data_IF_816225851231
#
_entry.id   IF_816225851231
#
_cell.length_a   1.000
_cell.length_b   1.000
_cell.length_c   1.000
_cell.angle_alpha   90.00
_cell.angle_beta   90.00
_cell.angle_gamma   90.00
#
_symmetry.space_group_name_H-M   'P 1'
#
loop_
_entity.id
_entity.type
_entity.pdbx_description
1 polymer ?
#
# COMPACT_ATOMS: atom_id res chain seq x y z
N UNK A 1 76.17 -56.12 -13.47
CA UNK A 1 75.55 -54.83 -14.20
C UNK A 1 74.56 -54.57 -13.30
N UNK A 2 74.76 -53.60 -13.04
CA UNK A 2 74.21 -52.37 -11.59
C UNK A 2 72.79 -52.14 -11.96
N UNK A 3 71.83 -52.24 -11.53
CA UNK A 3 70.78 -50.82 -10.76
C UNK A 3 70.11 -51.09 -9.65
N UNK A 4 69.98 -49.67 -9.19
CA UNK A 4 69.81 -49.40 -8.03
C UNK A 4 68.51 -49.30 -7.12
N UNK A 5 68.24 -49.87 -5.58
CA UNK A 5 66.96 -49.81 -5.06
C UNK A 5 66.69 -48.28 -4.97
N UNK A 6 65.60 -47.54 -5.10
CA UNK A 6 65.39 -46.49 -5.02
C UNK A 6 63.95 -46.51 -4.11
N UNK A 7 64.15 -46.37 -2.67
CA UNK A 7 62.71 -46.60 -1.77
C UNK A 7 62.37 -44.89 -1.57
N UNK A 8 60.79 -45.29 -2.08
CA UNK A 8 59.88 -43.52 -1.87
C UNK A 8 59.27 -44.05 -0.35
N UNK A 9 59.30 -43.09 0.39
CA UNK A 9 58.63 -42.98 2.07
C UNK A 9 57.02 -42.96 1.74
N UNK A 10 55.93 -43.65 2.86
CA UNK A 10 54.78 -43.22 2.31
C UNK A 10 53.96 -42.20 2.69
N UNK A 11 52.94 -41.63 1.55
CA UNK A 11 52.06 -40.44 1.55
C UNK A 11 51.46 -40.04 2.90
N UNK A 12 51.92 -39.05 3.88
CA UNK A 12 51.53 -38.45 4.78
C UNK A 12 50.04 -37.62 4.19
N UNK A 13 48.85 -38.25 5.57
CA UNK A 13 48.10 -37.34 5.77
C UNK A 13 47.86 -35.71 6.17
N UNK A 14 47.09 -35.14 5.63
CA UNK A 14 46.70 -34.08 5.80
C UNK A 14 46.09 -33.19 7.53
N UNK A 15 46.55 -32.93 8.11
CA UNK A 15 46.01 -32.48 9.70
C UNK A 15 45.22 -31.78 9.51
N UNK A 16 44.26 -31.55 10.68
CA UNK A 16 42.85 -31.03 10.74
C UNK A 16 43.29 -29.66 10.81
N UNK A 17 42.24 -28.76 10.13
CA UNK A 17 42.19 -27.20 10.01
C UNK A 17 41.18 -26.54 10.85
N UNK A 18 41.67 -25.65 12.03
CA UNK A 18 41.09 -24.74 13.11
C UNK A 18 39.94 -24.19 12.64
N UNK A 19 38.75 -25.03 13.28
CA UNK A 19 37.14 -24.28 13.32
C UNK A 19 37.04 -22.74 13.51
N UNK A 20 37.17 -21.94 12.68
CA UNK A 20 37.16 -20.24 13.13
C UNK A 20 35.45 -19.77 12.50
N UNK A 21 34.90 -19.28 13.90
CA UNK A 21 33.60 -18.45 14.20
C UNK A 21 32.03 -18.43 13.06
N UNK A 22 31.97 -19.22 14.37
CA UNK A 22 29.98 -19.60 14.02
C UNK A 22 29.39 -18.36 14.41
N UNK A 23 29.32 -17.85 13.24
CA UNK A 23 28.74 -16.18 12.32
C UNK A 23 26.97 -16.84 12.64
N UNK A 24 25.98 -16.70 13.86
CA UNK A 24 24.66 -17.28 14.13
C UNK A 24 23.86 -16.51 12.56
N UNK A 25 23.95 -17.59 11.93
CA UNK A 25 22.76 -17.35 10.44
C UNK A 25 21.25 -16.79 11.29
N UNK A 26 21.15 -15.21 11.57
CA UNK A 26 19.90 -14.96 11.38
C UNK A 26 18.73 -15.59 10.64
N UNK A 27 18.03 -16.47 11.52
CA UNK A 27 16.96 -16.98 10.57
C UNK A 27 16.62 -15.65 9.69
N UNK A 28 15.88 -16.24 8.30
CA UNK A 28 15.33 -15.24 7.78
C UNK A 28 13.98 -15.10 8.38
N UNK A 29 13.51 -13.97 8.77
CA UNK A 29 12.65 -13.06 9.75
C UNK A 29 11.44 -13.61 8.69
N UNK A 30 10.27 -13.75 9.06
CA UNK A 30 9.26 -14.46 7.89
C UNK A 30 8.51 -13.15 8.07
N UNK A 31 8.78 -12.84 6.73
CA UNK A 31 8.26 -11.72 5.97
C UNK A 31 6.65 -11.43 6.48
N UNK A 32 5.79 -10.38 6.64
CA UNK A 32 4.86 -10.03 7.11
C UNK A 32 3.42 -10.34 6.46
N UNK A 33 2.89 -11.23 6.99
CA UNK A 33 1.45 -11.67 6.81
C UNK A 33 0.99 -10.70 6.58
N UNK A 34 0.20 -10.72 4.74
CA UNK A 34 -0.82 -10.08 4.38
C UNK A 34 -0.55 -9.21 3.53
N UNK A 35 -0.15 -9.68 2.35
CA UNK A 35 -0.13 -9.24 0.86
C UNK A 35 -1.51 -9.98 0.06
N UNK A 36 -2.13 -9.28 0.86
CA UNK A 36 -3.59 -9.72 -0.42
C UNK A 36 -4.23 -9.13 -1.35
N UNK A 37 -4.23 -9.69 -2.30
CA UNK A 37 -4.53 -8.93 -3.48
C UNK A 37 -5.82 -9.82 -3.45
N UNK A 38 -6.83 -8.83 -3.23
CA UNK A 38 -8.35 -9.45 -3.95
C UNK A 38 -8.39 -9.76 -5.22
N UNK A 39 -8.70 -10.99 -5.43
CA UNK A 39 -8.60 -11.54 -6.82
C UNK A 39 -8.99 -13.16 -5.97
N UNK A 40 -9.45 -13.81 -7.45
CA UNK A 40 -9.86 -13.49 -8.46
C UNK A 40 -11.29 -12.19 -8.23
N UNK A 41 -11.44 -11.28 -9.13
CA UNK A 41 -12.49 -10.27 -9.28
C UNK A 41 -14.01 -11.19 -9.64
N UNK A 42 -15.08 -10.30 -9.15
CA UNK A 42 -16.59 -10.98 -9.17
C UNK A 42 -17.01 -10.82 -10.09
N UNK A 43 -17.56 -11.98 -10.97
CA UNK A 43 -18.13 -11.62 -12.59
C UNK A 43 -19.22 -10.23 -12.11
N UNK A 44 -18.99 -9.65 -13.59
CA UNK A 44 -20.08 -9.00 -13.47
C UNK A 44 -21.77 -9.46 -13.67
N UNK A 45 -22.70 -9.01 -12.99
CA UNK A 45 -24.32 -9.22 -13.05
C UNK A 45 -25.01 -8.30 -13.21
N UNK A 46 -26.48 -8.70 -13.50
CA UNK A 46 -27.03 -7.54 -13.20
C UNK A 46 -27.62 -6.64 -11.59
N UNK A 47 -26.87 -7.64 -10.82
CA UNK A 47 -27.66 -7.21 -9.58
C UNK A 47 -25.95 -6.24 -8.72
N UNK A 48 -25.11 -7.10 -9.63
CA UNK A 48 -23.99 -6.47 -8.73
C UNK A 48 -22.97 -5.01 -9.67
N UNK A 49 -24.10 -4.76 -11.12
CA UNK A 49 -23.38 -4.05 -12.16
C UNK A 49 -23.18 -2.41 -11.50
N UNK A 50 -24.21 -2.07 -10.57
CA UNK A 50 -24.17 -1.13 -10.01
C UNK A 50 -23.34 -0.35 -8.96
N UNK A 51 -23.14 -1.38 -7.98
CA UNK A 51 -21.86 -1.82 -6.67
C UNK A 51 -20.33 -1.74 -7.94
N UNK A 52 -19.90 -2.28 -9.27
CA UNK A 52 -19.09 -2.52 -9.59
C UNK A 52 -19.01 -1.02 -10.02
N UNK A 53 -19.67 -0.12 -10.38
CA UNK A 53 -19.76 1.41 -11.33
C UNK A 53 -19.73 2.26 -9.82
N UNK A 54 -20.20 2.49 -9.10
CA UNK A 54 -20.28 3.00 -7.93
C UNK A 54 -19.20 3.04 -6.90
N UNK A 55 -19.12 1.94 -6.54
CA UNK A 55 -17.66 1.86 -5.58
C UNK A 55 -16.60 1.54 -5.97
N UNK A 56 -15.89 1.59 -7.74
CA UNK A 56 -15.28 1.97 -8.38
C UNK A 56 -13.73 2.61 -7.57
N UNK A 57 -14.05 3.63 -7.24
CA UNK A 57 -13.16 4.77 -6.94
C UNK A 57 -12.53 4.99 -5.59
N UNK A 58 -13.35 3.37 -4.77
CA UNK A 58 -12.85 3.34 -3.34
C UNK A 58 -12.05 1.94 -3.16
N UNK A 59 -12.37 1.18 -4.74
CA UNK A 59 -11.13 0.17 -5.00
C UNK A 59 -9.73 -0.09 -4.79
N UNK A 60 -9.05 -0.72 -4.09
CA UNK A 60 -7.51 -0.08 -4.18
C UNK A 60 -7.05 -0.61 -6.21
N UNK A 61 -5.88 0.33 -6.17
CA UNK A 61 -4.68 -0.01 -7.59
C UNK A 61 -3.97 0.22 -6.98
N UNK A 62 -3.07 -1.23 -7.16
CA UNK A 62 -2.03 -2.09 -6.96
C UNK A 62 -1.14 -1.57 -7.30
N UNK A 63 0.09 -0.79 -7.32
CA UNK A 63 1.33 -0.42 -8.25
C UNK A 63 2.38 -1.63 -7.69
N UNK A 64 2.99 -1.49 -8.59
CA UNK A 64 4.84 -2.57 -9.05
C UNK A 64 5.52 -1.90 -7.75
N UNK A 65 5.77 -0.93 -6.99
CA UNK A 65 6.39 -0.80 -5.83
C UNK A 65 5.63 -1.26 -4.96
N UNK A 66 4.61 -1.36 -4.88
CA UNK A 66 3.85 -2.36 -3.08
C UNK A 66 4.10 -3.71 -3.76
N UNK A 67 4.62 -4.25 -4.18
CA UNK A 67 4.69 -5.71 -4.68
C UNK A 67 6.41 -6.02 -4.11
N UNK A 68 6.25 -7.64 -3.55
CA UNK A 68 7.35 -7.62 -3.20
C UNK A 68 8.56 -8.35 -4.40
N UNK A 69 9.70 -7.63 -4.13
CA UNK A 69 10.37 -7.46 -5.36
C UNK A 69 10.98 -8.34 -5.72
N UNK A 70 10.88 -9.37 -5.18
CA UNK A 70 11.57 -10.49 -5.96
C UNK A 70 10.66 -12.82 -4.85
N UNK A 71 10.78 -13.72 -5.93
CA UNK A 71 9.39 -14.50 -5.35
C UNK A 71 7.93 -14.27 -5.95
N UNK A 72 7.58 -13.07 -6.35
CA UNK A 72 5.81 -13.26 -6.36
C UNK A 72 5.41 -13.08 -7.89
N UNK A 73 5.82 -13.55 -8.75
CA UNK A 73 5.42 -13.52 -10.36
C UNK A 73 4.31 -13.53 -10.28
N UNK A 74 3.41 -14.49 -9.49
CA UNK A 74 2.41 -14.64 -9.71
C UNK A 74 1.14 -13.13 -8.94
N UNK A 75 1.80 -12.44 -8.18
CA UNK A 75 1.02 -11.81 -7.16
C UNK A 75 1.19 -10.74 -8.07
N UNK A 76 2.29 -10.49 -9.00
CA UNK A 76 2.73 -9.40 -9.99
C UNK A 76 1.67 -9.86 -10.98
N UNK A 77 1.36 -10.47 -11.66
CA UNK A 77 0.29 -10.80 -12.48
C UNK A 77 -1.07 -10.47 -12.01
N UNK A 78 -1.71 -11.28 -10.70
CA UNK A 78 -2.78 -10.33 -10.31
C UNK A 78 -3.16 -9.20 -9.65
N UNK A 79 -1.96 -8.98 -9.54
CA UNK A 79 -2.43 -6.97 -9.58
C UNK A 79 -2.44 -6.20 -10.93
N UNK A 80 -1.97 -6.63 -11.60
CA UNK A 80 -1.86 -6.47 -13.50
C UNK A 80 -3.32 -6.56 -13.87
N UNK A 81 -3.69 -7.59 -13.49
CA UNK A 81 -4.92 -7.84 -13.89
C UNK A 81 -6.20 -7.10 -13.34
N UNK A 82 -5.92 -7.07 -12.30
CA UNK A 82 -7.45 -6.11 -10.78
C UNK A 82 -6.98 -5.06 -11.86
N UNK A 83 -5.63 -4.16 -11.96
CA UNK A 83 -5.71 -2.96 -12.32
C UNK A 83 -6.20 -3.17 -13.83
N UNK A 84 -5.82 -3.71 -14.79
CA UNK A 84 -6.57 -3.84 -15.89
C UNK A 84 -8.09 -3.61 -15.82
N UNK A 85 -8.34 -4.66 -15.12
CA UNK A 85 -10.05 -4.36 -15.05
C UNK A 85 -10.70 -3.36 -14.62
N UNK A 86 -10.28 -2.50 -13.35
CA UNK A 86 -10.42 -1.39 -12.80
C UNK A 86 -10.50 -0.02 -14.26
N UNK A 87 -9.38 -0.36 -15.09
CA UNK A 87 -9.65 0.93 -16.00
C UNK A 87 -10.55 0.42 -16.80
N UNK A 88 -11.22 -1.07 -17.07
CA UNK A 88 -12.03 -1.62 -18.05
C UNK A 88 -13.02 -1.14 -17.50
N UNK A 89 -13.64 -1.28 -16.33
CA UNK A 89 -14.66 -0.62 -15.41
C UNK A 89 -14.83 0.34 -15.90
N UNK A 90 -13.41 1.20 -15.57
CA UNK A 90 -14.09 3.03 -15.53
C UNK A 90 -14.24 3.40 -17.01
N UNK A 91 -13.37 2.75 -18.13
CA UNK A 91 -14.23 3.00 -19.60
C UNK A 91 -15.78 2.37 -19.76
N UNK A 92 -16.79 1.55 -19.44
CA UNK A 92 -17.81 0.72 -19.46
C UNK A 92 -18.94 1.64 -18.49
N UNK A 93 -18.32 2.00 -17.54
CA UNK A 93 -19.17 2.92 -16.75
C UNK A 93 -19.16 4.32 -17.07
N UNK A 94 -18.88 4.64 -17.78
CA UNK A 94 -18.90 5.84 -18.44
C UNK A 94 -19.32 6.10 -19.72
N UNK A 95 -19.87 5.36 -20.19
CA UNK A 95 -21.12 5.20 -21.53
C UNK A 95 -22.26 5.13 -20.77
N UNK A 96 -23.35 5.70 -22.11
CA UNK A 96 -24.30 5.51 -22.37
C UNK A 96 -25.19 4.27 -22.95
N UNK A 97 -24.18 3.19 -23.27
CA UNK A 97 -24.66 1.99 -23.51
C UNK A 97 -24.66 0.94 -22.14
N UNK A 98 -25.00 -0.04 -23.10
CA UNK A 98 -25.32 -1.21 -21.79
C UNK A 98 -23.68 -1.44 -21.75
N UNK A 99 -23.74 -1.46 -19.92
CA UNK A 99 -22.76 -1.40 -19.39
C UNK A 99 -22.48 -2.57 -18.75
N UNK A 100 -23.07 -3.25 -18.45
CA UNK A 100 -23.01 -4.96 -18.19
C UNK A 100 -22.70 -5.74 -19.11
N UNK A 101 -22.63 -6.27 -20.55
CA UNK A 101 -22.29 -6.31 -21.67
C UNK A 101 -20.67 -6.14 -21.63
N UNK A 102 -20.46 -4.87 -21.38
CA UNK A 102 -19.32 -4.14 -21.53
C UNK A 102 -18.35 -4.67 -19.99
N UNK A 103 -19.01 -4.62 -19.09
CA UNK A 103 -18.01 -4.78 -18.15
C UNK A 103 -18.00 -6.20 -17.84
N UNK A 104 -19.10 -6.93 -18.40
CA UNK A 104 -18.54 -8.82 -18.20
C UNK A 104 -17.75 -9.44 -19.23
N UNK A 105 -17.47 -8.36 -20.82
CA UNK A 105 -16.45 -8.83 -21.29
C UNK A 105 -15.19 -8.58 -21.26
N UNK A 106 -15.00 -6.92 -20.39
CA UNK A 106 -13.83 -6.19 -19.81
C UNK A 106 -13.20 -7.76 -19.13
N UNK A 107 -14.03 -8.17 -18.16
CA UNK A 107 -13.90 -9.10 -17.05
C UNK A 107 -13.08 -10.30 -17.93
N UNK A 108 -13.75 -10.89 -18.88
CA UNK A 108 -13.65 -12.48 -19.31
C UNK A 108 -12.11 -11.78 -20.04
N UNK A 109 -11.90 -10.85 -21.28
CA UNK A 109 -10.51 -10.39 -21.62
C UNK A 109 -9.34 -10.26 -20.52
N UNK A 110 -9.47 -9.78 -19.44
CA UNK A 110 -8.31 -10.04 -18.52
C UNK A 110 -8.43 -11.10 -17.94
N UNK A 111 -9.25 -11.82 -17.33
CA UNK A 111 -8.66 -13.58 -17.28
C UNK A 111 -8.02 -14.07 -18.11
N UNK A 112 -8.71 -13.96 -19.81
CA UNK A 112 -7.99 -14.72 -20.37
C UNK A 112 -6.25 -14.75 -20.41
N UNK A 113 -6.16 -13.33 -20.30
CA UNK A 113 -4.44 -12.58 -20.71
C UNK A 113 -4.03 -13.04 -19.72
N UNK A 114 -4.96 -13.41 -18.28
CA UNK A 114 -3.86 -13.50 -17.09
C UNK A 114 -3.41 -15.29 -16.86
N UNK A 115 -4.20 -15.69 -17.51
CA UNK A 115 -3.88 -17.43 -18.01
C UNK A 115 -2.78 -17.31 -18.65
N UNK A 116 -3.03 -16.74 -19.89
CA UNK A 116 -1.93 -16.74 -20.65
C UNK A 116 -0.54 -16.36 -20.29
N UNK A 117 -0.69 -14.78 -19.19
CA UNK A 117 0.55 -14.73 -18.65
C UNK A 117 0.88 -15.55 -17.54
N UNK A 118 0.36 -16.45 -16.86
CA UNK A 118 0.68 -17.28 -15.77
C UNK A 118 1.17 -18.41 -16.76
N UNK A 119 0.58 -18.91 -17.50
CA UNK A 119 1.41 -20.14 -18.36
C UNK A 119 2.51 -19.76 -19.09
N UNK A 120 3.16 -18.21 -19.37
CA UNK A 120 4.26 -17.94 -19.53
C UNK A 120 5.06 -18.04 -18.14
N UNK A 121 4.54 -17.86 -17.15
CA UNK A 121 5.12 -17.75 -15.97
C UNK A 121 5.61 -19.17 -14.87
N UNK A 122 7.21 -18.92 -14.75
CA UNK A 122 8.28 -19.79 -14.38
C UNK A 122 6.88 -20.95 -12.62
N UNK A 123 6.29 -19.94 -12.12
CA UNK A 123 5.53 -20.43 -10.80
C UNK A 123 4.00 -19.90 -10.99
N UNK A 124 2.81 -21.11 -11.78
CA UNK A 124 1.82 -20.54 -11.73
C UNK A 124 0.65 -21.16 -10.32
N UNK A 125 -0.07 -20.47 -10.10
CA UNK A 125 -0.57 -20.14 -8.81
C UNK A 125 -2.19 -20.31 -8.65
N UNK A 126 -2.50 -20.45 -9.72
CA UNK A 126 -4.19 -20.31 -10.15
C UNK A 126 -4.81 -21.63 -11.16
N UNK A 127 -5.51 -22.55 -10.00
CA UNK A 127 -5.66 -23.64 -10.71
C UNK A 127 -6.99 -23.72 -11.51
N UNK A 128 -7.79 -22.34 -11.46
CA UNK A 128 -8.87 -22.27 -13.12
C UNK A 128 -8.10 -21.89 -14.10
N UNK A 129 -6.80 -21.54 -14.58
CA UNK A 129 -6.57 -21.99 -15.88
C UNK A 129 -5.87 -23.02 -16.14
N UNK A 130 -6.04 -24.16 -15.38
CA UNK A 130 -5.90 -25.46 -16.14
C UNK A 130 -7.28 -26.00 -16.15
N UNK A 131 -8.44 -26.00 -16.07
CA UNK A 131 -9.66 -26.36 -16.10
C UNK A 131 -10.51 -26.32 -17.42
N UNK A 132 -9.48 -25.31 -18.98
CA UNK A 132 -9.89 -25.45 -20.01
C UNK A 132 -10.31 -23.85 -20.27
N UNK A 133 -10.70 -23.80 -21.60
CA UNK A 133 -11.39 -22.28 -21.93
C UNK A 133 -12.85 -21.85 -21.70
N UNK A 134 -13.28 -20.70 -21.74
CA UNK A 134 -14.05 -20.07 -21.66
C UNK A 134 -14.98 -20.38 -20.24
N UNK A 135 -16.37 -20.77 -20.58
CA UNK A 135 -17.41 -20.68 -19.11
C UNK A 135 -16.64 -21.84 -18.47
N UNK A 136 -16.03 -22.55 -18.42
CA UNK A 136 -16.10 -23.49 -17.20
C UNK A 136 -14.84 -22.67 -15.92
N UNK A 137 -13.67 -21.85 -17.34
CA UNK A 137 -12.68 -21.04 -16.38
C UNK A 137 -13.27 -19.76 -15.51
N UNK A 138 -14.41 -19.11 -16.22
CA UNK A 138 -15.44 -18.12 -15.97
C UNK A 138 -15.67 -18.50 -14.46
N UNK A 139 -16.77 -19.73 -14.58
CA UNK A 139 -17.46 -20.32 -13.47
C UNK A 139 -16.01 -20.69 -12.23
N UNK A 140 -14.91 -21.15 -12.38
CA UNK A 140 -14.37 -21.68 -11.52
C UNK A 140 -13.43 -20.05 -10.45
N UNK A 141 -13.25 -18.97 -11.93
CA UNK A 141 -12.76 -17.60 -10.85
C UNK A 141 -14.43 -17.19 -10.11
N UNK A 142 -15.68 -16.78 -10.78
CA UNK A 142 -16.04 -16.73 -10.44
C UNK A 142 -16.64 -17.09 -8.85
N UNK A 143 -16.91 -18.29 -9.01
CA UNK A 143 -16.74 -19.32 -7.65
C UNK A 143 -15.58 -19.14 -6.71
N UNK A 144 -14.69 -18.65 -6.73
CA UNK A 144 -13.17 -18.36 -6.32
C UNK A 144 -13.07 -16.80 -5.27
N UNK A 145 -13.81 -15.68 -6.05
CA UNK A 145 -13.97 -14.49 -5.97
C UNK A 145 -14.44 -14.38 -4.52
N UNK A 146 -13.41 -13.29 -3.70
CA UNK A 146 -13.61 -13.63 -2.20
C UNK A 146 -14.64 -12.27 -1.79
N UNK A 147 -14.90 -11.16 -3.43
CA UNK A 147 -15.87 -10.34 -3.21
C UNK A 147 -16.87 -10.39 -4.15
N UNK A 148 -17.43 -11.50 -4.28
CA UNK A 148 -18.27 -11.47 -5.93
C UNK A 148 -19.40 -10.52 -6.28
N UNK A 149 -19.87 -9.74 -5.17
CA UNK A 149 -20.96 -8.41 -5.19
C UNK A 149 -20.16 -7.33 -4.96
N UNK A 150 -18.73 -7.24 -5.08
CA UNK A 150 -18.45 -6.12 -4.79
C UNK A 150 -18.99 -5.01 -3.41
N UNK A 151 -19.01 -5.64 -2.62
CA UNK A 151 -20.48 -4.88 -1.35
C UNK A 151 -18.84 -4.46 -0.39
N UNK A 152 -17.58 -5.02 -0.37
CA UNK A 152 -16.83 -4.76 0.31
C UNK A 152 -15.91 -3.56 1.41
N UNK A 153 -16.76 -2.71 0.75
CA UNK A 153 -16.98 -1.01 1.14
C UNK A 153 -18.51 -0.47 1.62
N UNK A 154 -19.11 -1.45 1.78
CA UNK A 154 -20.07 -1.16 2.97
C UNK A 154 -20.15 -1.12 4.25
N UNK A 155 -19.29 -2.54 4.30
CA UNK A 155 -18.98 -2.56 5.99
C UNK A 155 -17.16 -1.72 6.43
N UNK A 156 -16.69 -1.55 5.22
CA UNK A 156 -15.24 -0.53 5.40
C UNK A 156 -15.41 0.88 5.19
N UNK A 157 -16.79 0.98 5.18
CA UNK A 157 -17.54 2.97 5.38
C UNK A 157 -16.89 3.45 7.10
N UNK A 158 -16.80 2.44 7.95
CA UNK A 158 -15.85 3.31 8.74
C UNK A 158 -15.20 4.26 8.53
N UNK A 159 -15.48 5.57 9.07
CA UNK A 159 -14.68 6.75 8.93
C UNK A 159 -12.83 6.47 8.90
N UNK A 160 -12.62 6.88 7.89
CA UNK A 160 -10.98 7.15 7.84
C UNK A 160 -10.78 8.27 9.37
N UNK A 161 -10.47 7.79 10.24
CA UNK A 161 -10.86 8.57 11.19
C UNK A 161 -8.95 9.44 11.20
N UNK A 162 -9.47 10.31 10.51
CA UNK A 162 -8.28 11.31 10.02
C UNK A 162 -7.82 11.90 11.57
N UNK A 163 -6.41 11.20 12.20
CA UNK A 163 -6.09 11.74 13.02
C UNK A 163 -5.13 12.46 12.55
N UNK A 164 -4.27 13.07 13.67
CA UNK A 164 -2.92 14.06 13.22
C UNK A 164 -1.54 13.35 12.71
N UNK A 165 -2.00 11.57 13.48
CA UNK A 165 -0.68 10.75 12.85
C UNK A 165 -0.43 11.13 11.51
N UNK A 166 -1.77 10.67 10.14
CA UNK A 166 -1.50 11.04 9.13
C UNK A 166 -0.97 12.19 8.24
N UNK A 167 0.02 13.09 9.22
CA UNK A 167 0.78 13.77 8.93
C UNK A 167 1.36 12.95 7.85
N UNK A 168 2.04 11.89 8.41
CA UNK A 168 3.50 11.44 8.17
C UNK A 168 3.18 10.59 6.52
N UNK A 169 1.95 10.23 6.13
CA UNK A 169 1.92 9.78 4.78
C UNK A 169 1.46 11.01 4.03
N UNK A 170 0.99 12.67 4.30
CA UNK A 170 0.47 13.29 4.23
C UNK A 170 1.33 14.55 3.49
N UNK A 171 2.31 14.89 4.42
CA UNK A 171 3.21 15.80 4.37
C UNK A 171 4.08 16.43 3.31
N UNK A 172 4.47 15.31 2.22
CA UNK A 172 4.49 15.91 1.08
C UNK A 172 3.69 16.37 0.23
N UNK A 173 2.28 16.38 0.43
CA UNK A 173 1.04 17.05 -0.36
C UNK A 173 0.52 18.21 0.13
N UNK A 174 0.43 18.30 2.06
CA UNK A 174 0.34 19.38 2.48
C UNK A 174 1.36 20.39 1.95
N UNK A 175 2.66 20.08 2.14
CA UNK A 175 3.99 21.00 1.65
C UNK A 175 3.89 22.03 0.50
N UNK A 176 3.08 20.66 -0.54
CA UNK A 176 3.21 21.40 -2.03
C UNK A 176 1.95 22.16 -2.29
N UNK A 177 0.97 21.34 -1.84
CA UNK A 177 -0.63 21.78 -2.22
C UNK A 177 -1.42 22.79 -1.00
N UNK A 178 -0.77 22.28 -0.16
CA UNK A 178 -1.80 22.90 1.02
C UNK A 178 -0.86 23.60 1.95
N UNK A 179 0.27 24.80 1.79
CA UNK A 179 1.14 25.48 2.76
C UNK A 179 -0.06 26.11 3.70
N UNK A 180 0.43 25.50 4.89
CA UNK A 180 -0.21 25.57 6.22
C UNK A 180 1.17 26.59 6.67
N UNK A 181 0.95 27.52 8.01
CA UNK A 181 1.72 28.15 8.17
C UNK A 181 2.28 27.67 9.39
N UNK A 182 2.30 25.90 9.37
CA UNK A 182 2.70 25.73 10.91
C UNK A 182 4.22 24.93 10.11
N UNK A 183 4.97 24.63 10.80
CA UNK A 183 6.25 23.60 10.52
C UNK A 183 6.76 22.56 10.81
N UNK A 184 5.40 22.23 9.35
CA UNK A 184 5.11 20.90 9.63
C UNK A 184 6.37 19.95 9.37
N UNK A 185 7.51 20.36 8.95
CA UNK A 185 9.07 19.69 8.55
C UNK A 185 9.22 19.23 9.70
N UNK A 186 9.12 20.26 11.49
CA UNK A 186 9.63 19.77 12.13
C UNK A 186 8.82 19.07 13.46
N UNK A 187 7.49 18.78 12.90
CA UNK A 187 6.61 17.87 12.98
C UNK A 187 6.87 16.38 12.54
N UNK A 188 7.06 16.19 11.11
CA UNK A 188 7.75 15.05 11.03
C UNK A 188 8.64 14.11 10.89
N UNK A 189 9.83 15.25 11.20
CA UNK A 189 11.55 14.78 11.78
C UNK A 189 10.96 13.98 13.40
N UNK A 190 10.43 14.51 14.00
CA UNK A 190 10.14 14.38 15.58
C UNK A 190 9.33 13.26 15.86
N UNK A 191 8.11 13.01 15.13
CA UNK A 191 6.72 12.13 15.29
C UNK A 191 6.75 11.35 14.13
N UNK A 192 7.13 11.27 13.43
CA UNK A 192 6.68 10.53 12.31
C UNK A 192 7.93 9.00 12.19
N UNK A 193 8.96 8.91 12.70
CA UNK A 193 10.16 7.84 13.85
C UNK A 193 9.00 7.01 14.93
N UNK A 194 8.12 7.41 15.54
CA UNK A 194 7.38 6.66 16.40
C UNK A 194 6.16 5.77 15.79
N UNK A 195 6.23 4.64 16.49
CA UNK A 195 5.11 3.57 16.29
C UNK A 195 3.48 4.55 15.94
N UNK A 196 2.57 3.78 15.16
CA UNK A 196 1.27 4.70 14.71
C UNK A 196 0.37 4.69 15.39
N UNK A 197 0.39 4.14 16.74
CA UNK A 197 -0.06 4.95 18.12
C UNK A 197 0.31 5.73 18.89
N UNK A 198 1.95 6.03 18.59
CA UNK A 198 2.16 7.40 18.92
C UNK A 198 2.33 8.54 18.54
N UNK A 199 2.02 8.31 17.20
CA UNK A 199 2.24 9.55 16.20
C UNK A 199 1.16 10.82 16.37
N UNK A 200 -0.18 10.39 16.86
CA UNK A 200 -1.15 11.40 17.47
C UNK A 200 -1.04 12.24 18.36
N UNK A 201 -0.58 11.77 19.66
CA UNK A 201 -0.30 11.95 20.56
C UNK A 201 1.39 13.03 20.45
N UNK A 202 2.10 12.41 20.15
CA UNK A 202 3.21 13.05 19.91
C UNK A 202 3.39 14.55 18.94
N UNK A 203 2.45 14.58 17.29
CA UNK A 203 2.16 15.59 17.17
C UNK A 203 1.10 16.39 17.58
N UNK A 204 0.31 16.24 18.91
CA UNK A 204 -0.56 17.24 19.50
C UNK A 204 0.42 17.77 20.62
N UNK A 205 1.35 16.97 21.13
CA UNK A 205 1.85 17.66 21.95
C UNK A 205 3.01 18.84 21.43
N UNK A 206 3.65 18.16 20.40
CA UNK A 206 4.43 19.53 19.74
C UNK A 206 3.33 20.35 19.59
N UNK A 207 2.09 20.32 18.74
CA UNK A 207 1.60 21.70 18.46
C UNK A 207 1.06 22.61 19.62
N UNK A 208 0.74 22.28 21.27
CA UNK A 208 0.74 23.05 22.14
C UNK A 208 2.38 23.51 22.74
N UNK A 209 3.10 23.16 22.82
CA UNK A 209 4.59 23.59 23.06
C UNK A 209 4.69 24.82 21.82
N UNK A 210 4.33 24.43 20.61
CA UNK A 210 4.28 25.31 19.30
C UNK A 210 3.26 26.83 19.70
N UNK A 211 2.22 26.43 20.20
CA UNK A 211 1.14 27.42 20.68
C UNK A 211 1.86 28.20 22.06
N UNK A 212 2.37 27.30 22.85
CA UNK A 212 2.73 28.09 23.81
C UNK A 212 4.34 29.29 23.38
N UNK A 213 5.16 28.30 22.95
CA UNK A 213 6.12 29.59 22.46
C UNK A 213 5.79 30.69 21.51
N UNK A 214 5.01 30.56 20.69
CA UNK A 214 4.20 31.53 19.48
C UNK A 214 3.21 32.10 19.67
N UNK A 215 2.14 32.11 21.09
CA UNK A 215 1.14 32.88 21.36
C UNK A 215 1.50 34.08 22.43
N UNK A 216 2.56 33.63 23.32
CA UNK A 216 3.31 34.26 24.42
C UNK A 216 4.67 34.73 24.03
N UNK A 217 4.85 35.28 22.72
CA UNK A 217 5.84 36.18 22.34
C UNK A 217 5.69 37.14 22.02
N UNK A 218 5.93 38.21 23.06
CA UNK A 218 6.16 39.77 22.73
C UNK A 218 6.19 40.29 21.81
N UNK A 219 6.34 39.42 20.57
CA UNK A 219 6.45 40.34 18.56
C UNK A 219 4.99 39.17 18.12
N UNK A 220 4.75 40.31 17.59
CA UNK A 220 3.69 39.57 16.80
C UNK A 220 3.66 38.78 15.72
N UNK A 221 3.67 37.43 15.84
CA UNK A 221 3.96 36.13 14.62
C UNK A 221 3.74 36.76 13.32
N UNK A 222 4.84 36.95 12.51
CA UNK A 222 4.32 37.33 10.95
C UNK A 222 3.81 36.58 9.89
N UNK A 223 3.06 35.15 10.65
CA UNK A 223 2.37 34.01 9.96
C UNK A 223 1.21 34.59 10.16
N UNK A 224 -0.23 34.37 9.27
CA UNK A 224 -1.43 34.96 9.39
C UNK A 224 -1.89 34.18 10.08
N UNK A 225 -1.33 32.73 10.25
CA UNK A 225 -2.20 31.90 11.23
C UNK A 225 -1.85 31.57 12.48
N UNK A 226 -0.66 32.13 13.12
CA UNK A 226 -0.77 32.88 14.52
C UNK A 226 -1.54 34.06 14.99
N UNK A 227 -1.72 34.97 13.95
CA UNK A 227 -2.54 35.99 14.50
C UNK A 227 -4.17 35.57 14.07
N UNK A 228 -4.42 34.34 14.20
CA UNK A 228 -5.61 34.16 13.85
C UNK A 228 -5.76 33.18 14.80
N UNK A 229 -5.24 32.14 15.17
CA UNK A 229 -5.19 31.14 16.32
C UNK A 229 -4.54 31.61 17.94
N UNK A 230 -3.58 33.04 18.05
CA UNK A 230 -3.13 33.48 19.03
C UNK A 230 -3.90 34.56 19.70
N UNK A 231 -5.27 34.54 20.10
CA UNK A 231 -5.79 35.69 20.70
C UNK A 231 -5.34 35.79 22.03
N UNK A 232 -5.74 37.08 22.69
CA UNK A 232 -5.33 37.27 24.31
C UNK A 232 -5.42 36.30 25.36
N UNK A 233 -6.41 35.26 25.24
CA UNK A 233 -7.01 34.49 26.17
C UNK A 233 -7.09 32.90 25.85
N UNK A 234 -6.34 32.07 25.16
CA UNK A 234 -5.48 31.24 24.41
C UNK A 234 -5.51 30.01 25.03
N UNK A 235 -6.42 29.46 26.11
CA UNK A 235 -6.41 28.06 26.14
C UNK A 235 -6.92 27.13 24.44
N UNK A 236 -7.28 28.01 23.96
CA UNK A 236 -7.75 27.10 22.33
C UNK A 236 -6.81 27.22 21.48
N UNK A 237 -5.89 27.74 21.43
CA UNK A 237 -4.82 27.78 20.63
C UNK A 237 -4.67 26.80 19.81
N UNK A 238 -3.95 25.48 21.04
CA UNK A 238 -3.61 24.35 20.23
C UNK A 238 -4.34 23.66 19.69
N UNK A 239 -6.00 23.62 20.27
CA UNK A 239 -6.94 23.42 19.52
C UNK A 239 -7.50 23.83 17.71
N UNK A 240 -7.33 24.99 17.93
CA UNK A 240 -7.46 25.79 16.60
C UNK A 240 -6.00 25.46 15.78
N UNK A 241 -5.02 25.21 15.92
CA UNK A 241 -3.17 24.79 15.09
C UNK A 241 -3.96 23.28 14.70
N UNK A 242 -5.03 22.55 15.66
CA UNK A 242 -4.74 21.20 15.02
C UNK A 242 -5.87 20.68 14.37
N UNK A 243 -6.73 21.42 14.08
CA UNK A 243 -7.94 22.00 13.59
C UNK A 243 -7.25 22.58 11.77
N UNK A 244 -6.83 23.34 11.96
CA UNK A 244 -6.06 23.53 10.56
C UNK A 244 -5.06 22.13 10.41
N UNK A 245 -4.13 21.55 10.54
CA UNK A 245 -3.61 20.84 10.17
C UNK A 245 -4.55 19.55 10.14
N UNK A 246 -5.43 18.95 10.93
CA UNK A 246 -6.73 18.50 10.91
C UNK A 246 -7.25 18.40 9.36
N UNK A 247 -7.50 19.99 8.88
CA UNK A 247 -7.97 20.57 7.74
C UNK A 247 -7.37 19.73 6.44
N UNK A 248 -5.88 20.04 6.60
CA UNK A 248 -4.84 20.04 5.75
C UNK A 248 -4.72 18.63 5.49
N UNK A 249 -4.42 17.99 6.39
CA UNK A 249 -4.54 16.22 6.11
C UNK A 249 -5.65 15.71 5.56
N UNK A 250 -6.55 15.95 5.96
CA UNK A 250 -8.28 15.53 5.22
C UNK A 250 -8.64 15.81 4.27
N UNK A 251 -7.91 17.53 3.54
CA UNK A 251 -7.84 17.51 1.98
C UNK A 251 -6.61 16.72 1.21
N UNK A 252 -5.77 16.53 2.26
CA UNK A 252 -4.44 16.00 1.49
C UNK A 252 -4.75 14.13 1.61
N UNK A 253 -5.61 13.61 2.79
CA UNK A 253 -6.08 12.24 1.80
C UNK A 253 -7.07 12.24 1.06
N UNK A 254 -7.68 12.76 0.61
CA UNK A 254 -8.75 13.39 -0.42
C UNK A 254 -8.31 13.61 -1.74
N UNK A 255 -6.39 13.82 -1.83
CA UNK A 255 -6.16 13.81 -3.12
C UNK A 255 -6.10 12.59 -3.89
N UNK A 256 -5.98 12.55 -5.03
CA UNK A 256 -5.71 11.84 -6.19
C UNK A 256 -4.35 11.22 -5.92
N UNK A 257 -3.35 11.77 -5.25
CA UNK A 257 -1.69 11.44 -5.56
C UNK A 257 -2.03 10.64 -4.15
N UNK A 258 -2.49 10.81 -3.10
CA UNK A 258 -2.06 10.08 -2.11
C UNK A 258 -3.05 8.72 -2.08
N UNK A 259 -4.29 8.92 -2.30
CA UNK A 259 -5.24 7.57 -2.92
C UNK A 259 -4.23 6.32 -4.28
N UNK A 260 -3.14 6.97 -5.10
CA UNK A 260 -2.02 5.74 -5.74
C UNK A 260 -1.13 5.76 -4.92
N UNK A 261 -1.11 6.37 -3.52
CA UNK A 261 0.64 5.87 -2.57
C UNK A 261 0.07 4.69 -1.82
N UNK A 262 -1.25 4.42 -1.72
CA UNK A 262 -1.44 3.68 -0.21
C UNK A 262 -1.01 2.42 -1.07
N UNK A 263 -0.05 1.54 -0.20
CA UNK A 263 -0.10 -0.04 -0.89
C UNK A 263 -1.48 -0.49 -0.10
N UNK A 264 -2.61 -1.36 -0.54
CA UNK A 264 -3.75 -1.74 -0.46
C UNK A 264 -3.03 -2.92 0.53
N UNK A 265 -1.85 -3.14 0.99
CA UNK A 265 -1.29 -4.55 1.58
C UNK A 265 -1.28 -3.89 2.36
N UNK A 266 -2.27 -3.76 3.68
CA UNK A 266 -2.25 -3.61 4.94
C UNK A 266 -3.51 -4.40 5.95
#
# INVERSE_FOLDING_TARGET
MTTCIVSFPPRSQPGPRIIRGEKLEKSPQAPPRDSNISFPPGRPTFDNIGLVCRLRKHRPLYTPKCLPRTGFGWLARQSKAVNRLERGFKHCCKGQGDVLPCAEGKWREVLDRFCEEEQKGRLHNSSCCDVGEGEERYTCFSSRAPHPDYDQKLDSAAPQTHNLGHICETYKIIKKKFPVALPVQNLVVHCCPLPADQRTACVQEKLVTLAESRCSAEKPSSSAVFQKCCPPSSQDAPKCLSGLLMNAITKATKSPHLRKRKCPLA
#
